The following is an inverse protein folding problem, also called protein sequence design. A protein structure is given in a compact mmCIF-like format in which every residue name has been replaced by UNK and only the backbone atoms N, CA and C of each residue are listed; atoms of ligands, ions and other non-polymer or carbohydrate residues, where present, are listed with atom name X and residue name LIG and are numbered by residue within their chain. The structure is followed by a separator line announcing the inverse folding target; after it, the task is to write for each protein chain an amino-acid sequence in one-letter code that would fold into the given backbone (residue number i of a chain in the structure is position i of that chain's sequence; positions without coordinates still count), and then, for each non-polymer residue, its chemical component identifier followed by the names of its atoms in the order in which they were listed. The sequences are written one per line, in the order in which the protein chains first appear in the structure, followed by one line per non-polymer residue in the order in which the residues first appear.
data_IF_732068277379
#
_entry.id   IF_732068277379
#
_cell.length_a   1.000
_cell.length_b   1.000
_cell.length_c   1.000
_cell.angle_alpha   90.00
_cell.angle_beta   90.00
_cell.angle_gamma   90.00
#
_symmetry.space_group_name_H-M   'P 1'
#
loop_
_entity.id
_entity.type
_entity.pdbx_description
1 polymer ?
#
# COMPACT_ATOMS: atom_id res chain seq x y z
N UNK A 1 -17.78 -6.62 14.74
CA UNK A 1 -17.76 -8.00 14.65
C UNK A 1 -17.86 -8.93 16.06
N UNK A 2 -16.29 -8.64 16.90
CA UNK A 2 -15.76 -9.80 17.81
C UNK A 2 -17.12 -9.48 18.99
N UNK A 3 -17.72 -8.33 19.46
CA UNK A 3 -18.85 -8.53 20.19
C UNK A 3 -20.45 -8.94 20.05
N UNK A 4 -20.37 -9.08 18.60
CA UNK A 4 -21.68 -10.00 17.78
C UNK A 4 -21.43 -11.67 18.11
N UNK A 5 -20.05 -11.88 18.16
CA UNK A 5 -20.02 -13.14 17.83
C UNK A 5 -18.85 -13.45 19.24
N UNK A 6 -18.70 -13.33 20.30
CA UNK A 6 -18.73 -12.78 21.61
C UNK A 6 -17.19 -13.63 21.80
N UNK A 7 -16.04 -13.28 20.89
CA UNK A 7 -14.58 -13.32 20.39
C UNK A 7 -13.94 -12.59 21.22
N UNK A 8 -13.55 -13.42 22.48
CA UNK A 8 -12.52 -12.38 23.28
C UNK A 8 -11.00 -12.16 22.65
N UNK A 9 -10.19 -11.43 23.24
CA UNK A 9 -8.48 -11.11 22.71
C UNK A 9 -7.86 -12.74 22.90
N UNK A 10 -8.57 -13.78 24.47
CA UNK A 10 -7.85 -14.49 24.20
C UNK A 10 -8.25 -15.76 23.39
N UNK A 11 -9.39 -16.15 23.00
CA UNK A 11 -9.72 -16.59 21.87
C UNK A 11 -8.90 -16.36 20.98
N UNK A 12 -8.74 -15.10 20.12
CA UNK A 12 -8.01 -14.74 18.89
C UNK A 12 -6.68 -15.76 18.75
N UNK A 13 -6.06 -15.12 20.82
CA UNK A 13 -4.78 -15.64 20.38
C UNK A 13 -4.84 -16.82 20.90
N UNK A 14 -5.52 -17.40 21.29
CA UNK A 14 -4.97 -19.27 21.67
C UNK A 14 -6.22 -20.33 21.62
N UNK A 15 -7.50 -19.37 21.72
CA UNK A 15 -8.28 -20.02 21.09
C UNK A 15 -8.52 -20.56 19.49
N UNK A 16 -9.14 -22.48 19.77
CA UNK A 16 -8.98 -23.49 18.62
C UNK A 16 -9.86 -23.10 17.73
N UNK A 17 -10.71 -22.23 18.08
CA UNK A 17 -11.63 -21.84 17.19
C UNK A 17 -11.10 -20.95 16.13
N UNK A 18 -10.11 -19.53 16.27
CA UNK A 18 -9.51 -18.73 15.59
C UNK A 18 -8.25 -19.43 15.05
N UNK A 19 -7.62 -20.45 15.03
CA UNK A 19 -6.51 -21.50 14.30
C UNK A 19 -6.88 -20.75 12.95
N UNK A 20 -7.88 -20.72 12.40
CA UNK A 20 -7.54 -20.68 10.69
C UNK A 20 -7.44 -19.42 10.49
N UNK A 21 -8.18 -18.39 11.54
CA UNK A 21 -7.48 -16.60 11.10
C UNK A 21 -6.64 -16.44 11.81
N UNK A 22 -5.83 -17.26 12.83
CA UNK A 22 -4.39 -17.26 13.03
C UNK A 22 -3.83 -17.47 11.81
N UNK A 23 -3.83 -19.03 11.54
CA UNK A 23 -2.90 -19.15 9.86
C UNK A 23 -3.22 -18.11 8.64
N UNK A 24 -4.77 -17.62 8.81
CA UNK A 24 -4.48 -16.83 7.65
C UNK A 24 -3.74 -15.45 7.74
N UNK A 25 -3.74 -15.00 9.00
CA UNK A 25 -2.65 -14.06 9.34
C UNK A 25 -1.45 -13.99 9.10
N UNK A 26 -0.47 -15.10 9.26
CA UNK A 26 0.53 -15.86 9.07
C UNK A 26 0.78 -15.41 8.09
N UNK A 27 0.26 -16.11 6.24
CA UNK A 27 0.35 -15.39 5.14
C UNK A 27 0.24 -13.78 4.71
N UNK A 28 -0.57 -13.65 5.38
CA UNK A 28 -0.96 -11.94 5.71
C UNK A 28 0.35 -11.08 5.62
N UNK A 29 0.88 -12.00 7.07
CA UNK A 29 2.58 -11.23 7.49
C UNK A 29 3.81 -11.44 6.61
N UNK A 30 3.56 -13.08 6.14
CA UNK A 30 4.68 -12.99 4.76
C UNK A 30 4.32 -12.41 4.30
N UNK A 31 3.46 -12.28 3.19
CA UNK A 31 2.95 -11.56 1.74
C UNK A 31 3.04 -9.99 2.22
N UNK A 32 3.11 -9.78 3.07
CA UNK A 32 3.18 -7.99 3.56
C UNK A 32 4.92 -7.74 3.48
N UNK A 33 5.61 -8.57 4.10
CA UNK A 33 6.89 -8.42 4.03
C UNK A 33 7.77 -8.71 2.61
N UNK A 34 7.12 -10.26 2.23
CA UNK A 34 8.24 -10.47 0.71
C UNK A 34 7.48 -10.07 -0.93
N UNK A 35 6.12 -9.69 -0.67
CA UNK A 35 5.52 -9.15 -1.73
C UNK A 35 5.90 -7.48 -2.20
N UNK A 36 5.92 -7.25 -3.16
CA UNK A 36 5.88 -6.27 -3.63
C UNK A 36 4.47 -5.46 -3.82
N UNK A 37 3.16 -6.32 -4.59
CA UNK A 37 2.18 -5.84 -5.15
C UNK A 37 1.15 -6.13 -3.49
N UNK A 38 1.46 -6.73 -2.43
CA UNK A 38 0.56 -6.62 -1.33
C UNK A 38 0.46 -7.70 -0.96
N UNK A 39 -0.84 -7.92 0.11
CA UNK A 39 -1.30 -9.44 0.43
C UNK A 39 -2.38 -9.73 -0.80
N UNK A 40 -1.85 -11.25 -1.43
CA UNK A 40 -2.85 -11.73 -2.08
C UNK A 40 -4.07 -12.19 -1.43
N UNK A 41 -5.16 -12.08 -2.46
CA UNK A 41 -6.54 -11.93 -2.47
C UNK A 41 -6.28 -13.52 -2.27
N UNK A 42 -6.91 -13.88 -0.70
CA UNK A 42 -7.52 -15.81 -0.58
C UNK A 42 -8.20 -16.54 -1.53
N UNK A 43 -7.99 -17.33 -1.89
CA UNK A 43 -9.00 -17.73 -2.72
C UNK A 43 -10.01 -19.03 -1.38
N UNK A 44 -9.64 -17.95 -0.54
CA UNK A 44 -10.44 -18.73 1.00
C UNK A 44 -12.30 -18.26 0.58
N UNK A 45 -13.08 -18.86 0.95
CA UNK A 45 -14.66 -18.72 0.47
C UNK A 45 -15.02 -17.06 1.64
N UNK A 46 -14.71 -15.90 0.47
CA UNK A 46 -15.30 -14.75 1.37
C UNK A 46 -16.82 -14.43 1.42
N UNK A 47 -17.71 -15.68 0.47
CA UNK A 47 -19.01 -15.62 0.30
C UNK A 47 -19.85 -16.06 1.47
N UNK A 48 -18.92 -16.54 2.18
CA UNK A 48 -19.40 -17.51 3.74
C UNK A 48 -19.60 -16.37 4.44
N UNK A 49 -20.00 -17.03 5.94
CA UNK A 49 -20.28 -16.08 6.84
C UNK A 49 -18.75 -16.29 7.59
N UNK A 50 -18.72 -18.03 7.70
CA UNK A 50 -17.10 -18.06 8.30
C UNK A 50 -15.67 -17.22 7.45
N UNK A 51 -15.88 -17.68 6.31
CA UNK A 51 -14.54 -17.03 5.38
C UNK A 51 -14.50 -15.82 5.99
N UNK A 52 -15.49 -14.89 6.17
CA UNK A 52 -15.45 -13.34 6.44
C UNK A 52 -14.64 -12.88 7.88
N UNK A 53 -15.48 -13.84 8.37
CA UNK A 53 -15.02 -13.82 9.88
C UNK A 53 -13.25 -14.25 10.06
N UNK A 54 -13.14 -15.21 9.27
CA UNK A 54 -11.42 -15.39 9.25
C UNK A 54 -10.34 -14.51 8.84
N UNK A 55 -11.10 -13.91 7.49
CA UNK A 55 -10.34 -12.64 7.00
C UNK A 55 -10.58 -11.33 7.67
N UNK A 56 -12.12 -11.27 8.61
CA UNK A 56 -11.65 -10.03 9.43
C UNK A 56 -10.91 -10.33 10.85
N UNK A 57 -10.40 -11.46 11.62
CA UNK A 57 -9.89 -12.08 12.64
C UNK A 57 -8.47 -11.68 12.10
N UNK A 58 -7.80 -12.93 11.10
CA UNK A 58 -6.68 -12.59 10.30
C UNK A 58 -5.99 -10.95 10.31
N UNK A 59 -6.71 -10.65 10.00
CA UNK A 59 -6.82 -8.64 10.09
C UNK A 59 -6.04 -8.46 10.89
N UNK A 60 -7.01 -8.51 12.26
CA UNK A 60 -6.94 -8.17 13.88
C UNK A 60 -5.77 -8.76 14.22
N UNK A 61 -5.11 -10.21 14.23
CA UNK A 61 -4.42 -11.03 14.65
C UNK A 61 -2.66 -10.17 13.99
N UNK A 62 -3.09 -10.38 13.28
CA UNK A 62 -1.73 -9.52 11.98
C UNK A 62 -1.36 -8.56 12.62
N UNK A 63 -2.66 -7.17 12.85
CA UNK A 63 -2.13 -6.18 13.91
C UNK A 63 -1.47 -6.07 14.89
N UNK A 64 -2.33 -6.97 15.81
CA UNK A 64 -1.07 -7.17 17.20
C UNK A 64 0.39 -7.55 16.96
N UNK A 65 0.01 -8.89 16.32
CA UNK A 65 1.81 -9.15 15.75
C UNK A 65 2.47 -7.75 15.18
N UNK A 66 2.33 -7.11 14.51
CA UNK A 66 2.69 -5.83 13.85
C UNK A 66 3.16 -4.97 15.43
N UNK A 67 2.19 -4.33 15.96
CA UNK A 67 2.32 -3.74 16.56
C UNK A 67 2.68 -4.07 17.98
N UNK A 68 3.09 -6.06 18.76
CA UNK A 68 4.20 -5.97 19.03
C UNK A 68 5.42 -6.33 18.43
N UNK A 69 5.47 -5.98 17.53
CA UNK A 69 7.13 -6.24 16.88
C UNK A 69 7.86 -5.01 17.26
N UNK A 70 7.02 -4.16 17.11
CA UNK A 70 7.77 -2.13 18.09
C UNK A 70 8.24 -1.86 16.78
N UNK A 71 8.31 -2.49 15.66
CA UNK A 71 9.24 -1.80 14.53
C UNK A 71 8.32 -1.06 13.20
N UNK A 72 8.26 0.22 13.21
CA UNK A 72 7.77 1.13 12.18
C UNK A 72 7.85 0.54 10.96
N UNK A 73 9.13 0.22 10.21
CA UNK A 73 9.23 -0.51 8.88
C UNK A 73 8.57 -1.43 9.00
N UNK A 74 8.28 -2.22 9.28
CA UNK A 74 7.33 -3.70 9.54
C UNK A 74 5.95 -3.01 9.33
N UNK A 75 5.43 -1.87 10.09
CA UNK A 75 4.16 -1.54 10.27
C UNK A 75 3.72 -0.34 8.90
N UNK A 76 4.84 0.01 8.38
CA UNK A 76 4.37 1.19 7.10
C UNK A 76 4.95 -0.36 5.72
N UNK A 77 5.42 -1.62 6.06
CA UNK A 77 5.15 -2.50 5.01
C UNK A 77 3.75 -3.41 5.09
N UNK A 78 3.49 -3.30 6.21
CA UNK A 78 2.28 -4.04 6.42
C UNK A 78 1.10 -3.26 5.36
N UNK A 79 1.13 -1.96 6.00
CA UNK A 79 -0.07 -0.95 5.98
C UNK A 79 0.14 -0.60 4.42
N UNK A 80 1.29 -0.48 3.58
CA UNK A 80 1.40 -0.74 2.03
C UNK A 80 0.76 -1.70 1.45
N UNK A 81 1.07 -3.01 2.66
CA UNK A 81 0.25 -3.98 1.68
C UNK A 81 -0.90 -4.33 1.73
N UNK A 82 -1.83 -4.33 3.03
CA UNK A 82 -3.18 -3.94 3.27
C UNK A 82 -3.91 -3.13 2.63
N UNK A 83 -3.43 -2.17 2.61
CA UNK A 83 -4.16 -0.78 1.36
C UNK A 83 -3.98 -1.51 -0.05
N UNK A 84 -2.86 -2.26 -0.51
CA UNK A 84 -2.94 -2.57 -2.18
C UNK A 84 -3.96 -3.62 -1.92
N UNK A 85 -4.23 -4.54 -1.03
CA UNK A 85 -5.22 -5.84 -1.22
C UNK A 85 -6.23 -4.81 -1.60
N UNK A 86 -6.81 -3.83 -0.37
CA UNK A 86 -7.95 -2.94 -0.14
C UNK A 86 -7.90 -2.37 -1.98
N UNK A 87 -7.26 -1.49 -2.20
CA UNK A 87 -7.51 -1.39 -3.92
C UNK A 87 -8.15 -2.45 -4.79
N UNK A 88 -7.32 -3.51 -4.45
CA UNK A 88 -7.58 -4.69 -6.16
C UNK A 88 -9.22 -5.33 -5.53
N UNK A 89 -9.19 -4.92 -4.11
CA UNK A 89 -10.94 -5.60 -3.78
C UNK A 89 -11.65 -4.20 -4.18
N UNK A 90 -11.63 -3.26 -3.82
CA UNK A 90 -12.51 -2.01 -4.10
C UNK A 90 -12.80 -1.82 -6.03
N UNK A 91 -11.65 -2.59 -6.74
CA UNK A 91 -11.92 -2.07 -8.17
C UNK A 91 -12.76 -3.00 -8.56
N UNK A 92 -13.34 -4.53 -7.79
CA UNK A 92 -13.64 -5.33 -7.86
C UNK A 92 -15.43 -5.07 -7.64
N UNK A 93 -15.32 -4.04 -7.02
CA UNK A 93 -17.12 -3.94 -6.03
C UNK A 93 -17.31 -2.78 -5.89
N UNK A 94 -17.73 -1.82 -6.76
CA UNK A 94 -18.19 -0.64 -7.79
C UNK A 94 -19.17 -0.11 -6.31
N UNK A 95 -19.83 -0.55 -5.52
CA UNK A 95 -21.01 -0.08 -4.67
C UNK A 95 -20.12 0.20 -3.38
N UNK A 96 -19.27 -1.02 -2.45
CA UNK A 96 -18.74 -1.19 -1.50
C UNK A 96 -17.49 0.35 -1.95
N UNK A 97 -16.93 -0.31 -2.83
CA UNK A 97 -16.10 1.44 -3.09
C UNK A 97 -16.85 2.97 -2.98
N UNK A 98 -17.85 3.08 -3.46
CA UNK A 98 -19.01 4.33 -3.33
C UNK A 98 -18.99 4.52 -1.57
N UNK A 99 -19.45 3.42 -1.10
CA UNK A 99 -19.76 3.22 0.56
C UNK A 99 -18.84 3.52 1.13
N UNK A 100 -17.26 3.34 0.54
CA UNK A 100 -16.13 3.32 1.59
C UNK A 100 -15.39 4.98 1.37
N UNK A 101 -15.36 5.06 -0.15
CA UNK A 101 -15.28 6.41 -0.53
C UNK A 101 -15.76 7.64 0.13
N UNK A 102 -17.15 7.36 0.66
CA UNK A 102 -17.68 8.61 1.36
C UNK A 102 -17.38 8.89 3.12
N UNK A 103 -16.91 7.34 3.54
CA UNK A 103 -15.55 7.67 4.87
C UNK A 103 -14.56 8.82 4.80
N UNK A 104 -13.89 8.65 3.46
CA UNK A 104 -12.50 9.13 3.48
C UNK A 104 -12.98 10.83 2.74
N UNK A 105 -13.72 10.70 1.51
CA UNK A 105 -14.03 12.00 0.79
C UNK A 105 -15.15 12.86 1.44
N UNK A 106 -15.05 14.11 1.78
CA UNK A 106 -16.15 14.82 2.05
C UNK A 106 -16.83 15.17 0.95
N UNK A 107 -16.42 14.98 -0.58
CA UNK A 107 -17.15 15.66 -1.56
C UNK A 107 -17.01 14.91 -2.51
N UNK A 108 -18.10 13.19 -3.06
CA UNK A 108 -17.88 12.89 -4.02
C UNK A 108 -18.93 12.61 -4.57
N UNK A 109 -18.81 12.98 -6.15
CA UNK A 109 -20.39 12.51 -6.85
C UNK A 109 -19.89 11.88 -7.97
N UNK A 110 -20.82 10.79 -8.28
CA UNK A 110 -20.79 10.08 -9.22
C UNK A 110 -21.33 11.02 -10.99
N UNK A 111 -21.34 10.38 -11.98
CA UNK A 111 -22.02 10.95 -13.18
C UNK A 111 -22.87 9.95 -13.14
N UNK A 112 -23.82 10.01 -13.49
CA UNK A 112 -24.94 9.55 -14.19
C UNK A 112 -25.31 9.56 -15.59
N UNK A 113 -23.79 8.57 -16.68
CA UNK A 113 -24.12 8.97 -18.14
C UNK A 113 -24.97 8.05 -18.11
N UNK A 114 -25.99 8.37 -18.72
CA UNK A 114 -26.68 7.47 -18.82
C UNK A 114 -28.64 7.20 -18.78
N UNK A 115 -29.08 8.35 -18.38
CA UNK A 115 -30.55 9.01 -18.12
C UNK A 115 -31.06 9.66 -19.09
N UNK A 116 -30.38 10.15 -20.35
CA UNK A 116 -31.27 10.99 -21.44
C UNK A 116 -31.98 10.32 -22.26
N UNK A 117 -33.03 9.89 -22.12
CA UNK A 117 -33.93 10.09 -23.28
C UNK A 117 -34.35 8.28 -24.05
N UNK A 118 -34.57 7.42 -22.81
CA UNK A 118 -34.78 6.25 -23.42
C UNK A 118 -36.34 5.77 -23.11
N UNK A 119 -36.79 6.54 -23.36
CA UNK A 119 -38.59 6.07 -23.94
C UNK A 119 -38.31 5.16 -25.54
N UNK A 120 -38.15 4.20 -25.07
CA UNK A 120 -38.84 3.56 -26.55
C UNK A 120 -37.58 2.42 -27.47
N UNK A 121 -37.01 1.86 -26.30
CA UNK A 121 -35.96 1.15 -26.80
C UNK A 121 -35.82 -0.27 -26.51
N UNK A 122 -36.12 -1.72 -26.63
CA UNK A 122 -36.53 -2.80 -25.98
C UNK A 122 -34.96 -3.50 -26.69
N UNK A 123 -33.93 -3.56 -25.25
CA UNK A 123 -32.81 -3.97 -25.11
C UNK A 123 -32.80 -5.12 -25.31
N UNK A 124 -32.12 -5.61 -26.75
CA UNK A 124 -31.63 -6.91 -27.07
C UNK A 124 -30.39 -7.24 -27.27
N UNK A 125 -29.17 -6.51 -26.28
CA UNK A 125 -28.08 -6.57 -26.43
C UNK A 125 -27.85 -6.70 -25.30
N UNK A 126 -27.33 -8.01 -24.81
CA UNK A 126 -26.08 -8.32 -23.17
C UNK A 126 -24.93 -7.59 -23.41
N UNK A 127 -23.93 -7.36 -25.00
CA UNK A 127 -23.01 -6.41 -24.73
C UNK A 127 -23.19 -5.26 -24.81
N UNK A 128 -24.60 -3.87 -24.66
CA UNK A 128 -24.90 -2.77 -24.60
C UNK A 128 -24.75 -2.49 -22.84
N UNK A 129 -25.35 -3.74 -22.71
CA UNK A 129 -25.24 -4.12 -20.61
C UNK A 129 -23.70 -3.66 -20.20
N UNK A 130 -22.68 -3.79 -20.75
CA UNK A 130 -21.29 -4.26 -20.29
C UNK A 130 -20.69 -3.22 -21.09
N UNK A 131 -21.01 -2.08 -21.99
CA UNK A 131 -20.58 -1.04 -22.34
C UNK A 131 -21.03 0.53 -21.76
N UNK A 132 -22.61 -0.05 -20.64
CA UNK A 132 -22.68 1.33 -19.90
C UNK A 132 -22.39 1.13 -18.35
N UNK A 133 -21.65 -0.11 -18.08
CA UNK A 133 -20.63 0.05 -16.64
C UNK A 133 -19.27 1.04 -17.13
N UNK A 134 -18.77 0.79 -18.11
CA UNK A 134 -17.59 1.96 -18.53
C UNK A 134 -17.98 3.49 -18.66
N UNK A 135 -19.48 3.98 -18.39
CA UNK A 135 -19.70 5.13 -18.61
C UNK A 135 -19.42 6.04 -17.16
N UNK A 136 -18.49 5.09 -15.80
CA UNK A 136 -18.72 5.84 -14.52
C UNK A 136 -17.65 6.63 -14.35
N UNK A 137 -17.92 8.29 -14.42
CA UNK A 137 -17.22 9.32 -13.87
C UNK A 137 -16.89 9.55 -12.58
N UNK A 138 -16.17 9.72 -11.56
CA UNK A 138 -16.27 9.95 -10.41
C UNK A 138 -15.23 11.34 -10.42
N UNK A 139 -16.47 12.11 -9.69
CA UNK A 139 -15.71 13.62 -9.28
C UNK A 139 -15.83 13.67 -7.68
N UNK A 140 -14.61 14.30 -7.64
CA UNK A 140 -14.22 14.61 -5.65
C UNK A 140 -13.83 15.83 -5.74
N UNK A 141 -13.65 16.44 -4.52
CA UNK A 141 -13.32 17.76 -3.92
C UNK A 141 -12.31 18.14 -3.98
N UNK A 142 -11.78 19.16 -4.72
CA UNK A 142 -10.55 19.86 -4.81
C UNK A 142 -9.27 19.34 -3.97
N UNK A 143 -10.16 19.81 -2.48
CA UNK A 143 -9.12 19.64 -1.19
C UNK A 143 -9.06 18.26 -0.97
N UNK A 144 -9.73 17.21 -1.57
CA UNK A 144 -9.84 15.68 -0.96
C UNK A 144 -8.75 15.34 -1.73
N UNK A 145 -8.50 16.14 -3.00
CA UNK A 145 -7.59 15.45 -3.99
C UNK A 145 -6.66 15.84 -3.65
N UNK A 146 -6.09 17.62 -2.97
CA UNK A 146 -4.77 17.93 -3.19
C UNK A 146 -4.39 17.27 -1.82
N UNK A 147 -5.03 16.73 -0.71
CA UNK A 147 -4.39 16.15 0.63
C UNK A 147 -4.30 15.03 0.31
N UNK A 148 -3.95 14.16 -0.91
CA UNK A 148 -3.56 12.67 -1.13
C UNK A 148 -3.03 12.42 -2.35
N UNK A 149 -3.20 13.52 -3.60
CA UNK A 149 -2.39 13.17 -4.61
C UNK A 149 -0.82 13.48 -4.29
N UNK A 150 -0.18 14.25 -3.81
CA UNK A 150 1.38 14.51 -3.52
C UNK A 150 2.00 12.88 -2.93
N UNK A 151 1.24 12.12 -2.39
CA UNK A 151 1.89 11.02 -2.34
C UNK A 151 1.58 9.63 -3.01
N UNK A 152 0.78 10.23 -4.33
CA UNK A 152 1.03 9.21 -5.43
C UNK A 152 1.92 9.79 -6.16
N UNK A 153 2.82 8.80 -7.39
CA UNK A 153 3.51 8.86 -8.18
C UNK A 153 2.94 8.92 -9.72
N UNK A 154 3.37 9.47 -10.20
CA UNK A 154 3.10 9.70 -11.78
C UNK A 154 2.52 10.91 -12.15
N UNK A 155 2.25 11.85 -13.56
CA UNK A 155 1.95 12.84 -13.74
C UNK A 155 0.76 12.90 -14.10
N UNK A 156 0.03 11.89 -13.89
CA UNK A 156 -1.76 12.21 -14.01
C UNK A 156 -2.22 12.62 -12.53
N UNK A 157 -1.41 12.62 -11.77
CA UNK A 157 -1.86 13.02 -9.99
C UNK A 157 -1.53 14.36 -9.94
N UNK A 158 -0.47 14.93 -11.10
CA UNK A 158 -0.33 16.36 -10.92
C UNK A 158 -1.29 16.98 -11.15
N UNK A 159 -2.08 18.42 -10.35
CA UNK A 159 -2.93 19.18 -10.27
C UNK A 159 -2.90 19.63 -11.69
N UNK A 160 -2.13 20.33 -12.25
CA UNK A 160 -1.72 21.09 -13.92
C UNK A 160 -2.28 19.95 -14.78
N UNK A 161 -2.21 18.97 -14.38
CA UNK A 161 -2.88 17.62 -15.95
C UNK A 161 -4.17 16.92 -15.00
N UNK A 162 -4.78 17.49 -14.24
CA UNK A 162 -5.96 16.94 -13.82
C UNK A 162 -7.24 17.85 -14.26
N UNK A 163 -8.45 17.42 -14.86
CA UNK A 163 -9.47 17.89 -15.58
C UNK A 163 -10.25 18.59 -13.96
N UNK A 164 -10.06 19.83 -13.87
CA UNK A 164 -10.54 20.59 -12.46
C UNK A 164 -11.83 21.54 -13.26
N UNK A 165 -13.01 21.10 -12.44
CA UNK A 165 -14.29 22.28 -12.85
C UNK A 165 -14.52 22.57 -11.34
N UNK A 166 -15.34 24.00 -11.59
CA UNK A 166 -16.07 24.21 -10.53
C UNK A 166 -15.42 23.94 -9.44
N UNK A 167 -14.23 23.47 -8.41
CA UNK A 167 -13.86 23.14 -7.63
C UNK A 167 -13.87 21.66 -7.63
N UNK A 168 -14.44 21.05 -8.12
CA UNK A 168 -14.29 19.48 -8.68
C UNK A 168 -12.91 19.04 -9.23
N UNK A 169 -12.43 17.97 -8.93
CA UNK A 169 -11.30 16.88 -10.20
C UNK A 169 -12.39 16.07 -10.68
N UNK A 170 -12.12 15.95 -11.70
CA UNK A 170 -12.51 14.16 -12.58
C UNK A 170 -12.29 13.44 -12.67
N UNK A 171 -12.44 12.32 -12.37
CA UNK A 171 -11.60 10.87 -12.64
C UNK A 171 -12.25 10.24 -13.96
N UNK A 172 -11.72 10.28 -15.20
CA UNK A 172 -12.02 10.38 -16.38
C UNK A 172 -11.60 8.53 -16.62
N UNK A 173 -12.18 7.72 -16.88
CA UNK A 173 -11.91 6.54 -17.86
C UNK A 173 -10.71 6.61 -19.13
N UNK A 174 -9.70 6.05 -18.74
CA UNK A 174 -8.70 6.20 -19.92
C UNK A 174 -8.61 4.91 -20.47
N UNK A 175 -7.64 4.39 -21.41
CA UNK A 175 -7.00 3.27 -21.75
C UNK A 175 -6.73 2.34 -21.27
N UNK A 176 -6.11 2.61 -20.20
CA UNK A 176 -5.19 2.23 -19.19
C UNK A 176 -5.93 2.12 -17.93
N UNK A 177 -6.59 2.97 -17.28
CA UNK A 177 -7.36 3.51 -16.47
C UNK A 177 -8.34 3.61 -15.69
N UNK A 178 -9.38 2.47 -15.20
CA UNK A 178 -11.17 3.34 -15.64
C UNK A 178 -10.49 4.31 -14.31
N UNK A 179 -12.13 5.35 -13.89
CA UNK A 179 -12.65 6.24 -12.74
C UNK A 179 -12.01 5.77 -12.03
N UNK A 180 -12.96 4.04 -11.71
CA UNK A 180 -13.28 3.35 -10.33
C UNK A 180 -11.66 3.16 -9.86
N UNK A 181 -10.66 2.47 -11.37
CA UNK A 181 -9.45 2.38 -10.38
C UNK A 181 -8.56 3.24 -9.89
N UNK A 182 -9.13 4.82 -10.82
CA UNK A 182 -8.44 5.74 -10.33
C UNK A 182 -8.46 6.33 -9.20
N UNK A 183 -10.11 5.92 -8.76
CA UNK A 183 -10.68 6.48 -7.28
C UNK A 183 -10.51 5.46 -6.00
N UNK A 184 -10.40 4.32 -6.51
CA UNK A 184 -9.96 3.05 -5.43
C UNK A 184 -8.09 3.42 -5.27
N UNK A 185 -7.05 4.13 -6.18
CA UNK A 185 -5.87 4.30 -5.95
C UNK A 185 -5.89 5.39 -4.97
N UNK A 186 -6.71 6.40 -5.23
CA UNK A 186 -6.72 7.36 -3.98
C UNK A 186 -7.15 6.94 -2.94
N UNK A 187 -8.14 6.21 -2.22
CA UNK A 187 -8.71 5.79 -1.69
C UNK A 187 -7.51 4.57 -0.68
N UNK A 188 -6.24 3.84 -1.72
CA UNK A 188 -5.48 3.45 -1.00
C UNK A 188 -4.51 3.97 -0.07
N UNK A 189 -4.25 5.27 -0.52
CA UNK A 189 -3.08 6.38 0.34
C UNK A 189 -3.96 6.71 1.73
N UNK A 190 -5.31 7.02 1.89
CA UNK A 190 -6.47 7.17 2.91
C UNK A 190 -5.79 6.00 3.71
N UNK A 191 -6.07 4.96 3.58
CA UNK A 191 -6.21 3.46 3.94
C UNK A 191 -4.89 3.41 4.85
N UNK A 192 -3.97 3.40 3.94
CA UNK A 192 -2.43 3.28 4.16
C UNK A 192 -2.26 4.18 5.18
N UNK A 193 -2.47 5.22 5.28
CA UNK A 193 -2.58 6.63 6.73
C UNK A 193 -2.72 6.00 7.53
N UNK A 194 -4.36 5.96 7.29
CA UNK A 194 -5.29 5.30 8.91
C UNK A 194 -4.69 3.81 9.64
N UNK A 195 -3.97 3.19 8.39
CA UNK A 195 -3.45 1.75 9.21
C UNK A 195 -2.14 1.60 9.83
N UNK A 196 -1.36 3.09 9.62
CA UNK A 196 -0.04 3.69 10.25
C UNK A 196 -0.36 4.21 11.30
N UNK A 197 -0.98 5.63 11.15
CA UNK A 197 -1.10 5.51 12.44
C UNK A 197 -1.98 5.17 13.79
N UNK A 198 -3.32 4.32 13.37
CA UNK A 198 -3.77 3.84 14.16
C UNK A 198 -2.64 2.52 14.66
N UNK A 199 -1.82 1.80 13.67
CA UNK A 199 -0.83 1.02 14.28
C UNK A 199 0.05 1.75 15.35
N UNK A 200 0.70 3.00 15.16
CA UNK A 200 1.52 3.47 16.39
C UNK A 200 0.69 3.68 17.16
N UNK A 201 -0.49 4.35 17.17
CA UNK A 201 -1.14 4.44 18.55
C UNK A 201 -1.11 3.00 19.18
N UNK A 202 -1.41 2.11 18.34
CA UNK A 202 -1.53 0.56 19.27
C UNK A 202 -0.28 -0.09 19.53
N UNK A 203 0.89 0.44 19.00
CA UNK A 203 2.35 0.15 19.51
C UNK A 203 2.52 1.09 20.98
N UNK A 204 2.05 1.59 21.27
CA UNK A 204 2.01 2.30 22.37
C UNK A 204 1.32 1.52 23.63
N UNK A 205 0.06 1.09 23.29
CA UNK A 205 -0.74 0.24 24.19
C UNK A 205 -0.46 -1.44 24.39
N UNK A 206 1.23 -1.96 23.67
CA UNK A 206 1.40 -3.19 23.77
C UNK A 206 1.29 -3.32 25.62
N UNK A 207 0.85 -4.47 25.84
CA UNK A 207 0.97 -5.02 27.14
C UNK A 207 2.50 -5.88 27.37
N UNK A 208 3.40 -6.16 28.54
CA UNK A 208 4.41 -7.11 28.16
C UNK A 208 3.68 -8.40 28.16
N UNK A 209 2.48 -8.64 28.68
CA UNK A 209 1.79 -10.09 28.58
C UNK A 209 1.34 -10.36 27.27
N UNK A 210 0.66 -9.42 26.40
CA UNK A 210 0.62 -9.62 25.10
C UNK A 210 1.93 -9.87 24.21
N UNK A 211 3.19 -9.02 24.39
CA UNK A 211 4.36 -8.87 23.45
C UNK A 211 5.14 -10.61 23.60
N UNK A 212 5.07 -11.24 24.84
CA UNK A 212 5.09 -12.85 25.75
C UNK A 212 4.71 -13.26 24.56
N UNK A 213 3.10 -13.36 24.57
CA UNK A 213 2.23 -14.43 23.86
C UNK A 213 2.45 -14.01 22.53
N UNK A 214 2.94 -13.11 21.76
CA UNK A 214 3.19 -13.00 20.69
C UNK A 214 4.62 -12.92 20.16
N UNK A 215 5.47 -13.72 20.65
CA UNK A 215 7.08 -13.19 20.70
C UNK A 215 7.00 -14.62 19.42
N UNK A 216 6.64 -15.92 19.23
CA UNK A 216 6.74 -16.89 18.16
C UNK A 216 6.66 -15.79 16.81
N UNK A 217 5.56 -15.29 16.24
CA UNK A 217 5.30 -14.60 15.21
C UNK A 217 5.68 -13.54 15.32
N UNK A 218 6.61 -12.70 16.06
CA UNK A 218 7.38 -11.53 16.05
C UNK A 218 8.40 -12.02 15.89
N UNK A 219 8.91 -13.09 15.70
CA UNK A 219 10.21 -13.26 15.56
C UNK A 219 10.47 -13.72 14.06
N UNK A 220 9.42 -14.74 13.69
CA UNK A 220 9.02 -14.40 12.73
C UNK A 220 9.33 -13.97 11.38
N UNK A 221 8.11 -12.66 11.86
CA UNK A 221 8.30 -11.42 10.78
C UNK A 221 9.63 -10.46 10.81
N UNK A 222 10.14 -10.16 11.80
CA UNK A 222 11.24 -9.77 12.07
C UNK A 222 12.64 -10.80 11.41
N UNK A 223 12.66 -12.05 11.19
CA UNK A 223 13.45 -13.03 10.85
C UNK A 223 13.06 -12.53 9.04
N UNK A 224 12.09 -12.65 8.71
CA UNK A 224 11.78 -12.68 7.17
C UNK A 224 12.22 -10.95 6.62
N UNK A 225 11.95 -9.80 7.39
CA UNK A 225 12.21 -8.32 7.30
C UNK A 225 14.07 -8.49 7.15
N UNK A 226 14.72 -9.36 8.13
CA UNK A 226 15.80 -9.00 8.29
C UNK A 226 16.70 -9.47 6.80
N UNK A 227 16.19 -11.20 6.90
CA UNK A 227 16.48 -11.77 5.53
C UNK A 227 16.21 -11.07 4.27
N UNK A 228 14.94 -10.20 3.98
CA UNK A 228 15.14 -9.35 2.77
C UNK A 228 15.82 -8.24 2.88
N UNK A 229 16.38 -7.53 4.20
CA UNK A 229 17.37 -6.42 4.45
C UNK A 229 18.47 -6.91 4.27
N UNK A 230 19.23 -8.14 4.23
CA UNK A 230 20.60 -9.33 4.24
C UNK A 230 20.52 -9.71 2.90
N UNK A 231 19.31 -9.84 1.79
CA UNK A 231 19.53 -9.99 0.13
C UNK A 231 20.03 -8.84 -0.22
N UNK A 232 19.17 -7.69 0.22
CA UNK A 232 19.48 -5.99 -0.10
C UNK A 232 21.28 -5.84 -0.02
N UNK A 233 21.48 -6.32 1.56
CA UNK A 233 22.75 -5.85 1.72
C UNK A 233 23.63 -6.93 1.38
N UNK A 234 23.45 -7.95 0.61
CA UNK A 234 24.52 -8.71 -0.04
C UNK A 234 24.54 -8.24 -1.06
N UNK A 235 24.53 -7.39 -1.69
CA UNK A 235 24.96 -5.83 -2.81
C UNK A 235 25.90 -5.31 -2.03
N UNK A 236 25.79 -5.29 -0.78
CA UNK A 236 27.14 -4.52 0.08
C UNK A 236 28.31 -5.16 -0.26
N UNK A 237 28.42 -5.77 -0.64
CA UNK A 237 29.98 -6.52 -0.66
C UNK A 237 29.83 -6.63 -1.82
N UNK A 238 29.72 -5.71 -2.83
CA UNK A 238 29.82 -5.73 -4.49
C UNK A 238 31.28 -4.98 -4.78
N UNK A 239 31.66 -5.21 -5.64
CA UNK A 239 33.29 -4.97 -5.89
C UNK A 239 33.08 -3.62 -6.89
N UNK A 240 33.68 -2.71 -7.09
CA UNK A 240 33.40 -1.90 -7.87
C UNK A 240 32.57 -1.76 -9.05
N UNK A 241 32.95 -3.75 -10.15
CA UNK A 241 32.25 -3.89 -10.75
C UNK A 241 31.05 -4.11 -10.50
N UNK A 242 30.45 -4.49 -9.89
CA UNK A 242 29.12 -4.96 -9.29
C UNK A 242 28.38 -3.30 -9.27
N UNK A 243 28.93 -2.36 -9.14
CA UNK A 243 27.94 -1.43 -9.07
C UNK A 243 27.49 -0.77 -10.13
N UNK A 244 25.76 -0.37 -9.97
CA UNK A 244 24.94 0.40 -10.72
C UNK A 244 25.74 0.91 -12.04
N UNK A 245 25.63 0.80 -13.42
CA UNK A 245 26.36 1.62 -14.72
C UNK A 245 26.37 3.44 -13.86
N UNK A 246 25.54 3.80 -13.37
CA UNK A 246 24.79 5.51 -13.08
C UNK A 246 25.62 5.53 -12.17
N UNK A 247 26.03 4.70 -11.14
CA UNK A 247 26.93 4.94 -10.14
C UNK A 247 28.73 5.30 -10.44
N UNK A 248 28.27 4.28 -11.11
CA UNK A 248 30.24 3.46 -11.85
C UNK A 248 30.28 5.31 -12.32
N UNK A 249 29.62 5.64 -13.01
CA UNK A 249 29.85 6.85 -14.38
C UNK A 249 30.27 8.28 -12.89
N UNK A 250 28.89 7.90 -11.88
CA UNK A 250 28.96 9.54 -11.33
C UNK A 250 30.28 9.49 -10.35
N UNK A 251 30.85 8.35 -10.02
CA UNK A 251 32.12 8.35 -9.47
C UNK A 251 33.21 8.64 -10.28
N UNK A 252 33.25 7.67 -11.77
CA UNK A 252 34.47 7.92 -12.51
C UNK A 252 34.36 9.81 -12.73
N UNK A 253 33.36 10.27 -12.94
CA UNK A 253 33.05 11.85 -13.40
C UNK A 253 33.67 12.38 -12.23
N UNK A 254 33.58 12.44 -11.52
CA UNK A 254 34.58 12.77 -9.81
C UNK A 254 35.91 12.64 -9.80
N UNK A 255 35.86 11.54 -10.24
CA UNK A 255 37.51 11.39 -10.22
C UNK A 255 38.37 11.97 -11.34
N UNK A 256 37.55 11.98 -12.28
CA UNK A 256 38.48 12.87 -13.43
C UNK A 256 37.98 14.58 -13.38
N UNK A 257 37.83 14.75 -11.70
CA UNK A 257 37.13 16.34 -11.95
C UNK A 257 36.41 16.87 -12.87
N UNK A 258 35.33 15.96 -13.30
CA UNK A 258 33.92 17.02 -13.82
C UNK A 258 33.23 17.14 -12.89
N UNK A 259 32.64 18.27 -12.74
CA UNK A 259 31.64 18.37 -11.97
C UNK A 259 30.54 17.70 -11.62
N UNK A 260 30.03 17.18 -11.14
CA UNK A 260 29.07 16.45 -10.60
C UNK A 260 27.69 17.65 -10.22
N UNK A 261 26.84 17.46 -10.71
CA UNK A 261 25.58 18.48 -9.78
C UNK A 261 24.87 17.94 -8.88
N UNK A 262 24.38 18.93 -8.18
CA UNK A 262 24.04 18.65 -6.85
C UNK A 262 23.36 17.16 -6.64
N UNK A 263 22.33 17.30 -7.34
CA UNK A 263 21.59 15.93 -7.18
C UNK A 263 22.17 14.35 -7.69
N UNK A 264 23.60 14.46 -8.23
CA UNK A 264 24.01 13.57 -8.58
C UNK A 264 25.28 13.31 -7.67
N UNK A 265 25.49 14.15 -6.43
CA UNK A 265 26.25 14.09 -5.51
C UNK A 265 25.26 13.38 -4.17
N UNK A 266 24.56 13.73 -4.42
CA UNK A 266 23.34 13.53 -3.45
C UNK A 266 22.57 12.14 -3.39
N UNK A 267 22.87 11.66 -5.05
CA UNK A 267 22.85 10.50 -5.55
C UNK A 267 23.51 9.63 -4.80
N UNK A 268 25.03 9.82 -5.34
CA UNK A 268 26.39 8.89 -5.16
C UNK A 268 26.23 8.66 -3.36
N UNK A 269 25.65 10.26 -2.47
CA UNK A 269 25.65 9.72 -1.05
C UNK A 269 24.87 8.73 -0.65
N UNK A 270 23.75 8.86 -0.90
CA UNK A 270 22.61 8.07 -0.96
C UNK A 270 22.64 6.29 -1.68
N UNK A 271 23.56 6.33 -2.49
CA UNK A 271 23.89 4.78 -2.66
C UNK A 271 24.77 4.44 -1.73
N UNK A 272 25.99 5.42 -1.68
CA UNK A 272 26.77 4.86 -0.38
C UNK A 272 26.33 4.66 0.76
N UNK A 273 25.57 5.33 0.99
CA UNK A 273 24.87 4.95 2.36
C UNK A 273 23.77 3.96 2.37
N UNK A 274 23.12 3.10 1.15
CA UNK A 274 22.66 2.28 0.71
C UNK A 274 23.06 0.79 0.43
N UNK A 275 24.96 0.87 -0.04
CA UNK A 275 25.87 0.09 -0.35
C UNK A 275 26.97 -0.31 1.31
N UNK A 276 26.03 0.65 2.27
CA UNK A 276 27.07 0.70 3.61
C UNK A 276 28.23 0.60 3.50
N UNK A 277 28.77 1.55 2.78
CA UNK A 277 30.37 1.58 2.39
C UNK A 277 31.06 2.70 3.27
N UNK A 278 32.51 2.19 3.66
CA UNK A 278 33.54 3.18 4.86
C UNK A 278 33.17 4.34 4.68
N UNK A 279 32.92 5.16 6.04
CA UNK A 279 32.47 6.81 6.01
C UNK A 279 33.66 7.11 5.21
N UNK A 280 35.54 6.59 5.61
CA UNK A 280 36.56 6.78 4.68
C UNK A 280 36.35 6.96 3.10
N UNK A 281 35.58 5.60 2.70
CA UNK A 281 35.56 5.94 0.88
C UNK A 281 34.10 6.72 0.56
N UNK A 282 33.49 7.11 1.66
CA UNK A 282 32.13 8.11 1.40
C UNK A 282 32.82 9.42 0.90
N UNK A 283 33.95 9.49 2.03
CA UNK A 283 34.68 11.32 2.16
C UNK A 283 35.13 11.20 0.97
N UNK A 284 35.91 9.94 0.47
CA UNK A 284 36.98 10.33 -0.58
C UNK A 284 36.39 10.81 -1.91
N UNK A 285 35.17 9.87 -1.85
CA UNK A 285 34.15 10.48 -3.37
C UNK A 285 34.29 11.90 -3.69
N UNK A 286 33.94 12.93 -2.51
CA UNK A 286 33.99 13.83 -2.51
C UNK A 286 35.56 15.04 -2.28
N UNK A 287 36.30 14.42 -2.17
CA UNK A 287 37.64 14.93 -1.36
C UNK A 287 38.08 15.58 -3.13
N UNK A 288 37.91 15.20 -4.04
CA UNK A 288 38.52 15.78 -5.44
C UNK A 288 37.48 16.49 -6.12
N UNK A 289 36.60 17.14 -5.79
CA UNK A 289 35.66 17.81 -6.17
C UNK A 289 35.46 19.00 -6.16
#
# INVERSE_FOLDING_TARGET
MAAKHNITLDDLLDGSLMEPARKRARIRLIDSVQSKDGVELSGGDIHTEEGRLIEAFSFYYARLVICASEDERLLARWAQAEAARAEHLLIRDSQNLANIAHTYISVLEQSQQGQSNQRGMVATDIQSLRQSQDGLEWKLGLADFIEVCPRITGNRWRLPNCDVDAGMVRLHNEQKYSSTAKLARLLREHIKSDVEREGLEKMAEVTTDLAVRLAEPVGMVRNLLAQKTSDAIALVGAEEDDWPPCMRKAVADLSAGVNVNHFGRLFLASMAGTLALPQEACVDFFRGA
#
